data_IF_081119730651
#
_entry.id   IF_081119730651
#
_cell.length_a   1.000
_cell.length_b   1.000
_cell.length_c   1.000
_cell.angle_alpha   90.00
_cell.angle_beta   90.00
_cell.angle_gamma   90.00
#
_symmetry.space_group_name_H-M   'P 1'
#
loop_
_entity.id
_entity.type
_entity.pdbx_description
1 polymer ?
#
# COMPACT_ATOMS: atom_id res chain seq x y z
N UNK A 1 12.83 -23.17 4.86
CA UNK A 1 12.18 -22.83 4.15
C UNK A 1 12.50 -20.73 4.59
N UNK A 2 12.44 -20.48 3.65
CA UNK A 2 12.88 -19.04 3.46
C UNK A 2 11.39 -18.12 4.23
N UNK A 3 11.51 -17.52 5.32
CA UNK A 3 10.94 -16.55 5.44
C UNK A 3 10.43 -15.32 4.64
N UNK A 4 9.29 -14.58 4.05
CA UNK A 4 8.86 -13.41 3.69
C UNK A 4 9.73 -12.55 3.92
N UNK A 5 10.42 -11.76 3.20
CA UNK A 5 10.83 -10.14 3.99
C UNK A 5 10.29 -9.62 4.56
N UNK A 6 8.73 -9.47 4.14
CA UNK A 6 7.64 -8.71 4.84
C UNK A 6 6.33 -9.48 5.12
N UNK A 7 5.51 -8.82 5.76
CA UNK A 7 4.91 -9.96 6.61
C UNK A 7 3.37 -10.17 5.58
N UNK A 8 3.57 -8.59 5.19
CA UNK A 8 2.24 -8.38 3.98
C UNK A 8 1.70 -9.48 3.07
N UNK A 9 0.45 -10.34 3.15
CA UNK A 9 0.55 -11.28 1.89
C UNK A 9 0.50 -10.56 0.81
N UNK A 10 1.31 -11.58 -0.37
CA UNK A 10 1.79 -11.12 -1.86
C UNK A 10 0.38 -10.68 -2.89
N UNK A 11 -0.48 -11.21 -2.50
CA UNK A 11 -1.67 -10.63 -3.60
C UNK A 11 -2.26 -9.33 -3.16
N UNK A 12 -2.46 -9.20 -2.22
CA UNK A 12 -3.21 -7.87 -1.85
C UNK A 12 -2.13 -7.03 -2.16
N UNK A 13 -0.62 -7.07 -1.50
CA UNK A 13 0.33 -6.22 -1.75
C UNK A 13 0.62 -5.78 -3.33
N UNK A 14 0.33 -6.88 -4.08
CA UNK A 14 0.54 -6.57 -5.34
C UNK A 14 -0.38 -5.81 -6.26
N UNK A 15 -1.88 -5.80 -5.81
CA UNK A 15 -2.62 -5.26 -6.33
C UNK A 15 -2.11 -3.84 -5.63
N UNK A 16 -2.05 -3.02 -4.60
CA UNK A 16 -1.57 -2.10 -4.16
C UNK A 16 -0.53 -1.42 -4.97
N UNK A 17 0.47 -2.41 -4.86
CA UNK A 17 1.34 -1.81 -5.47
C UNK A 17 1.55 -1.62 -7.20
N UNK A 18 0.68 -2.32 -7.72
CA UNK A 18 0.71 -2.09 -9.06
C UNK A 18 -0.63 -0.64 -9.24
N UNK A 19 -1.63 -0.54 -8.31
CA UNK A 19 -2.44 0.43 -8.53
C UNK A 19 -1.46 1.91 -8.19
N UNK A 20 -0.64 1.71 -7.43
CA UNK A 20 0.07 3.06 -6.88
C UNK A 20 1.08 3.44 -8.36
N UNK A 21 1.51 2.22 -9.13
CA UNK A 21 2.61 2.32 -10.40
C UNK A 21 1.44 2.85 -11.47
N UNK A 22 0.19 2.72 -11.18
CA UNK A 22 -0.43 2.96 -12.54
C UNK A 22 -0.45 4.36 -13.08
N UNK A 23 0.00 5.04 -12.26
CA UNK A 23 -0.09 7.02 -12.71
C UNK A 23 1.28 7.27 -12.41
N UNK A 24 1.90 7.24 -12.71
CA UNK A 24 3.30 8.00 -12.67
C UNK A 24 3.22 9.33 -12.15
N UNK A 25 4.19 9.74 -11.39
CA UNK A 25 3.66 11.21 -10.70
C UNK A 25 2.68 11.81 -9.82
N UNK A 26 1.80 11.28 -9.30
CA UNK A 26 0.83 11.18 -8.68
C UNK A 26 1.16 10.87 -7.31
N UNK A 27 0.80 11.53 -6.23
CA UNK A 27 0.72 11.35 -4.47
C UNK A 27 -0.13 9.94 -4.64
N UNK A 28 0.56 9.49 -3.73
CA UNK A 28 -0.24 7.86 -2.92
C UNK A 28 -1.74 8.17 -3.31
N UNK A 29 -1.94 9.32 -2.19
CA UNK A 29 -3.50 9.24 -1.90
C UNK A 29 -4.14 9.32 -3.05
N UNK A 30 -4.06 10.01 -4.24
CA UNK A 30 -4.12 9.81 -5.41
C UNK A 30 -4.25 8.66 -6.60
N UNK A 31 -2.94 8.39 -6.50
CA UNK A 31 -2.79 7.05 -7.15
C UNK A 31 -3.66 5.01 -6.10
N UNK A 32 -4.04 5.89 -5.20
CA UNK A 32 -4.22 4.87 -4.34
C UNK A 32 -6.15 5.23 -4.25
N UNK A 33 -7.01 6.21 -4.81
CA UNK A 33 -7.66 6.11 -4.27
C UNK A 33 -9.05 5.03 -4.92
N UNK A 34 -10.02 5.18 -4.18
CA UNK A 34 -10.81 3.91 -3.75
C UNK A 34 -10.39 2.77 -3.19
N UNK A 35 -9.35 2.37 -2.73
CA UNK A 35 -8.51 0.97 -2.34
C UNK A 35 -8.05 1.69 -0.98
N UNK A 36 -7.64 2.77 -1.20
CA UNK A 36 -6.59 3.35 0.13
C UNK A 36 -7.26 4.33 1.02
N UNK A 37 -7.68 4.25 2.25
CA UNK A 37 -8.08 5.87 2.39
C UNK A 37 -7.33 6.62 3.63
N UNK A 38 -7.54 7.42 4.22
CA UNK A 38 -6.68 8.37 4.71
C UNK A 38 -6.55 7.64 6.36
N UNK A 39 -7.39 7.03 7.08
CA UNK A 39 -6.84 6.02 7.79
C UNK A 39 -6.07 5.19 7.83
N UNK A 40 -5.73 4.92 6.85
CA UNK A 40 -5.06 3.49 6.27
C UNK A 40 -3.61 3.79 6.62
N UNK A 41 -3.59 4.76 5.98
CA UNK A 41 -2.03 5.79 5.42
C UNK A 41 -1.53 6.48 7.20
N UNK A 42 -2.33 6.73 7.82
CA UNK A 42 -2.48 6.85 9.57
C UNK A 42 -1.23 5.92 9.96
N UNK A 43 -2.88 4.62 10.19
CA UNK A 43 -1.88 3.26 10.05
C UNK A 43 -0.74 2.90 10.39
N UNK A 44 -0.41 2.85 8.87
CA UNK A 44 0.55 2.33 7.91
C UNK A 44 1.65 3.24 8.40
N UNK A 45 1.51 4.46 9.17
CA UNK A 45 2.51 5.44 9.03
C UNK A 45 3.58 5.91 7.92
N UNK A 46 2.71 5.85 6.63
CA UNK A 46 3.09 5.65 5.46
C UNK A 46 2.32 7.77 5.25
N UNK A 47 3.71 8.72 4.35
CA UNK A 47 3.52 9.83 3.84
C UNK A 47 2.31 9.41 2.72
N UNK A 48 0.62 10.02 2.64
CA UNK A 48 0.12 9.86 1.80
C UNK A 48 0.42 10.57 0.69
N UNK A 49 1.26 11.65 0.67
CA UNK A 49 2.03 12.81 -0.36
C UNK A 49 3.32 12.11 -0.80
N UNK A 50 3.80 10.77 -0.91
CA UNK A 50 4.91 10.28 -1.12
C UNK A 50 4.47 9.59 -2.65
N UNK A 51 5.26 9.85 -3.18
CA UNK A 51 5.10 9.33 -4.17
C UNK A 51 5.26 7.27 -4.52
N UNK A 52 4.52 6.71 -5.43
CA UNK A 52 4.95 5.15 -5.49
C UNK A 52 6.30 4.62 -5.71
N UNK A 53 7.37 5.35 -6.22
CA UNK A 53 8.58 4.87 -6.06
C UNK A 53 9.47 5.39 -4.76
N UNK A 54 8.93 6.77 -4.36
CA UNK A 54 9.43 6.90 -2.64
C UNK A 54 9.55 5.88 -1.64
N UNK A 55 7.87 4.98 -2.04
CA UNK A 55 8.11 3.75 -0.36
C UNK A 55 8.88 2.89 -0.48
N UNK A 56 9.56 2.39 0.31
CA UNK A 56 10.33 1.01 0.99
C UNK A 56 9.22 0.09 1.04
N UNK A 57 10.03 -0.86 0.72
CA UNK A 57 9.29 -2.69 0.70
C UNK A 57 8.27 -2.71 2.03
N UNK A 58 9.02 -2.33 3.01
CA UNK A 58 8.34 -1.98 4.30
C UNK A 58 7.30 -0.95 4.61
N UNK A 59 7.13 0.07 3.86
CA UNK A 59 6.27 0.83 3.78
C UNK A 59 5.32 0.43 3.05
N UNK A 60 4.55 -0.31 1.79
CA UNK A 60 3.93 -0.93 1.07
C UNK A 60 3.58 -2.12 1.93
N UNK A 61 4.23 -2.94 2.53
CA UNK A 61 4.25 -4.01 3.56
C UNK A 61 3.00 -3.26 4.43
N UNK A 62 3.22 -2.70 5.45
CA UNK A 62 2.61 -1.44 6.14
C UNK A 62 1.07 -1.23 6.17
N UNK A 63 1.00 -0.49 5.00
CA UNK A 63 0.00 -0.12 4.59
C UNK A 63 -1.09 -1.18 3.69
N UNK A 64 -0.28 -2.53 3.10
CA UNK A 64 -1.48 -3.32 3.05
C UNK A 64 -1.93 -4.10 3.82
N UNK A 65 -1.25 -3.92 4.96
CA UNK A 65 -1.87 -4.93 6.49
C UNK A 65 -2.97 -3.62 7.13
N UNK A 66 -2.69 -2.55 7.06
CA UNK A 66 -3.61 -1.72 7.52
C UNK A 66 -4.91 -2.01 6.43
N UNK A 67 -4.87 -2.15 5.01
CA UNK A 67 -5.91 -2.19 4.41
C UNK A 67 -6.63 -3.48 4.86
N UNK A 68 -6.20 -4.59 4.83
CA UNK A 68 -6.45 -6.13 4.70
C UNK A 68 -7.00 -5.94 6.51
N UNK A 69 -6.87 -5.48 6.96
CA UNK A 69 -6.94 -5.24 8.67
C UNK A 69 -8.18 -4.16 8.60
N UNK A 70 -8.35 -3.81 7.99
CA UNK A 70 -10.25 -2.43 7.88
C UNK A 70 -11.12 -3.46 6.97
N UNK A 71 -10.68 -4.72 6.44
CA UNK A 71 -11.46 -5.52 5.77
C UNK A 71 -12.06 -5.14 4.45
N UNK A 72 -11.12 -3.70 3.85
CA UNK A 72 -11.23 -3.97 2.47
C UNK A 72 -10.51 -4.70 1.55
N UNK A 73 -11.50 -5.68 0.99
CA UNK A 73 -10.24 -6.48 0.13
C UNK A 73 -9.69 -5.94 -1.23
N UNK A 74 -8.99 -5.77 -1.43
CA UNK A 74 -7.77 -5.17 -2.66
C UNK A 74 -8.48 -6.32 -3.70
N UNK A 75 -9.21 -6.30 -4.63
CA UNK A 75 -9.55 -6.92 -5.89
C UNK A 75 -8.23 -6.92 -6.47
#
# INVERSE_FOLDING_TARGET
>A
RENPAVPAPFAPMFAIVRQGFATRRKMLRRALDGVVIAADFVVAGVNPEARAEELSLDEWSRLTLAVVKRGSAPI
#
